data_IF_501701533581
#
_entry.id   IF_501701533581
#
_cell.length_a   1.000
_cell.length_b   1.000
_cell.length_c   1.000
_cell.angle_alpha   90.00
_cell.angle_beta   90.00
_cell.angle_gamma   90.00
#
_symmetry.space_group_name_H-M   'P 1'
#
loop_
_entity.id
_entity.type
_entity.pdbx_description
1 polymer ?
#
# COMPACT_ATOMS: atom_id res chain seq x y z
N UNK A 1 24.71 38.63 -46.22
CA UNK A 1 24.85 38.82 -45.02
C UNK A 1 23.42 38.12 -44.46
N UNK A 2 23.87 37.03 -44.00
CA UNK A 2 22.33 36.42 -43.54
C UNK A 2 22.38 35.92 -42.25
N UNK A 3 22.11 37.17 -40.90
CA UNK A 3 22.07 36.98 -39.47
C UNK A 3 21.53 35.87 -39.24
N UNK A 4 21.92 34.71 -38.95
CA UNK A 4 20.65 33.36 -37.53
C UNK A 4 21.09 33.87 -36.80
N UNK A 5 20.32 34.46 -35.79
CA UNK A 5 20.37 34.06 -34.52
C UNK A 5 20.11 32.70 -33.54
N UNK A 6 20.22 31.78 -32.83
CA UNK A 6 19.74 31.03 -32.46
C UNK A 6 18.77 31.38 -31.23
N UNK A 7 18.07 30.68 -31.32
CA UNK A 7 16.73 30.60 -30.09
C UNK A 7 17.47 29.39 -28.45
N UNK A 8 16.63 30.37 -27.35
CA UNK A 8 17.07 29.72 -26.61
C UNK A 8 16.76 28.23 -26.29
N UNK A 9 16.88 26.95 -26.34
CA UNK A 9 16.86 25.68 -25.89
C UNK A 9 16.32 25.57 -24.42
N UNK A 10 15.11 25.95 -23.87
CA UNK A 10 14.90 25.51 -22.39
C UNK A 10 14.90 24.13 -22.14
N UNK A 11 16.11 23.76 -21.70
CA UNK A 11 16.27 22.83 -20.90
C UNK A 11 15.56 22.47 -19.53
N UNK A 12 14.60 22.14 -19.23
CA UNK A 12 13.89 21.61 -18.12
C UNK A 12 14.67 20.43 -17.57
N UNK A 13 15.64 20.79 -16.51
CA UNK A 13 16.28 19.90 -15.71
C UNK A 13 15.46 19.51 -15.16
N UNK A 14 15.13 18.19 -15.34
CA UNK A 14 14.15 16.96 -14.83
C UNK A 14 15.13 16.21 -13.25
N UNK A 15 14.64 17.19 -12.34
CA UNK A 15 15.20 16.90 -10.63
C UNK A 15 15.23 15.45 -10.33
N UNK A 16 15.83 14.36 -10.79
CA UNK A 16 15.79 13.06 -10.57
C UNK A 16 17.62 12.99 -10.30
N UNK A 17 17.95 12.58 -8.99
CA UNK A 17 19.24 12.78 -8.35
C UNK A 17 19.83 13.80 -6.68
N UNK A 18 18.30 13.56 -5.92
CA UNK A 18 19.35 14.02 -4.55
C UNK A 18 19.67 13.03 -3.41
N UNK A 19 19.00 12.12 -3.97
CA UNK A 19 19.13 10.68 -3.45
C UNK A 19 20.71 9.62 -3.29
N UNK A 20 21.45 9.62 -4.08
CA UNK A 20 22.81 9.41 -4.48
C UNK A 20 23.74 10.22 -3.87
N UNK A 21 23.78 11.40 -3.45
CA UNK A 21 24.62 12.14 -2.69
C UNK A 21 24.45 11.98 -0.90
N UNK A 22 23.66 11.62 -0.78
CA UNK A 22 22.89 11.19 0.73
C UNK A 22 23.72 10.17 0.96
N UNK A 23 23.46 8.77 0.70
CA UNK A 23 23.82 7.37 0.53
C UNK A 23 24.82 7.34 0.87
N UNK A 24 25.86 7.90 0.37
CA UNK A 24 27.55 7.76 0.88
C UNK A 24 27.75 8.85 1.93
N UNK A 25 27.05 9.18 2.80
CA UNK A 25 26.93 9.69 4.09
C UNK A 25 26.89 8.73 5.26
N UNK A 26 26.16 7.85 4.89
CA UNK A 26 25.77 6.01 6.38
C UNK A 26 27.37 5.65 6.19
N UNK A 27 27.26 4.62 7.92
CA UNK A 27 28.44 3.75 8.41
C UNK A 27 27.88 2.83 8.09
N UNK A 28 29.34 2.10 7.49
CA UNK A 28 29.26 0.80 7.11
C UNK A 28 28.31 -0.07 7.90
N UNK A 29 27.79 -0.95 7.61
CA UNK A 29 26.98 -2.00 8.44
C UNK A 29 25.28 -1.04 8.88
N UNK A 30 25.13 0.72 8.25
CA UNK A 30 23.95 0.61 8.57
C UNK A 30 22.60 0.09 8.94
N UNK A 31 22.55 -0.57 7.21
CA UNK A 31 21.66 -2.13 6.76
C UNK A 31 21.73 -2.73 8.07
N UNK A 32 22.33 -3.44 8.54
CA UNK A 32 22.78 -4.87 9.36
C UNK A 32 21.66 -4.14 11.03
N UNK A 33 22.41 -2.74 11.18
CA UNK A 33 21.99 -1.81 12.30
C UNK A 33 20.55 -1.73 12.38
N UNK A 34 19.99 -1.15 10.92
CA UNK A 34 18.39 -0.80 10.88
C UNK A 34 17.46 -1.87 10.89
N UNK A 35 17.92 -3.22 10.42
CA UNK A 35 17.29 -4.88 10.14
C UNK A 35 17.23 -4.80 11.12
N UNK A 36 18.30 -5.59 12.10
CA UNK A 36 18.29 -6.57 13.45
C UNK A 36 18.06 -5.62 14.57
N UNK A 37 18.28 -4.14 15.02
CA UNK A 37 18.32 -3.45 16.18
C UNK A 37 17.47 -2.63 15.67
N UNK A 38 16.14 -2.70 15.07
CA UNK A 38 15.23 -1.38 14.94
C UNK A 38 14.18 -2.30 14.80
N UNK A 39 14.05 -2.53 13.16
CA UNK A 39 12.92 -3.24 12.51
C UNK A 39 12.82 -4.56 12.86
N UNK A 40 13.48 -5.70 13.35
CA UNK A 40 13.46 -6.41 13.88
C UNK A 40 13.05 -6.56 15.33
N UNK A 41 13.32 -5.81 16.02
CA UNK A 41 13.11 -5.90 17.37
C UNK A 41 11.91 -5.66 17.86
N UNK A 42 11.40 -3.91 17.24
CA UNK A 42 10.27 -3.39 16.66
C UNK A 42 9.14 -4.46 16.44
N UNK A 43 9.33 -5.00 15.55
CA UNK A 43 8.58 -6.31 15.25
C UNK A 43 8.13 -7.24 15.92
N UNK A 44 9.53 -8.34 17.11
CA UNK A 44 9.53 -8.83 17.84
C UNK A 44 8.94 -8.62 19.07
N UNK A 45 9.21 -7.36 19.57
CA UNK A 45 9.05 -7.17 21.11
C UNK A 45 7.25 -6.31 21.16
N UNK A 46 7.00 -5.50 20.53
CA UNK A 46 5.64 -5.09 20.60
C UNK A 46 4.90 -5.75 19.57
N UNK A 47 5.12 -6.37 18.41
CA UNK A 47 3.96 -7.19 17.37
C UNK A 47 4.27 -8.86 17.79
N UNK A 48 4.92 -9.51 18.89
CA UNK A 48 5.50 -10.41 18.79
C UNK A 48 5.66 -11.47 17.36
N UNK A 49 6.26 -10.68 16.39
CA UNK A 49 6.31 -11.40 15.10
C UNK A 49 7.34 -12.29 15.31
N UNK A 50 7.37 -13.62 14.66
CA UNK A 50 8.67 -14.23 14.40
C UNK A 50 9.52 -14.35 13.14
N UNK A 51 10.88 -14.02 13.16
CA UNK A 51 11.45 -14.13 12.47
C UNK A 51 10.86 -14.48 10.51
N UNK A 52 10.27 -15.41 10.60
CA UNK A 52 9.53 -16.50 9.11
C UNK A 52 8.28 -15.00 9.22
N UNK A 53 8.05 -14.24 9.65
CA UNK A 53 6.45 -13.46 9.65
C UNK A 53 7.09 -12.05 9.06
N UNK A 54 8.14 -11.90 9.23
CA UNK A 54 9.10 -10.37 8.79
C UNK A 54 9.64 -10.49 7.43
N UNK A 55 9.66 -9.65 6.67
CA UNK A 55 10.89 -10.00 5.46
C UNK A 55 11.14 -7.84 5.10
N UNK A 56 12.77 -8.37 5.29
CA UNK A 56 12.95 -6.74 5.03
C UNK A 56 14.15 -6.98 4.29
N UNK A 57 13.57 -5.71 2.73
CA UNK A 57 14.03 -5.50 1.84
C UNK A 57 14.61 -4.06 1.10
N UNK A 58 16.23 -4.00 1.52
CA UNK A 58 16.69 -2.84 1.30
C UNK A 58 16.55 -2.52 -0.32
N UNK A 59 16.16 -1.52 -0.85
CA UNK A 59 16.05 -0.87 -2.21
C UNK A 59 17.19 0.48 -2.35
N UNK A 60 17.27 1.28 -2.97
CA UNK A 60 18.03 2.79 -3.22
C UNK A 60 16.83 3.39 -2.97
N UNK A 61 17.15 4.15 -1.21
CA UNK A 61 16.15 5.28 -1.33
C UNK A 61 14.53 5.00 -0.42
N UNK A 62 14.61 3.26 0.03
CA UNK A 62 13.60 2.52 0.20
C UNK A 62 13.61 1.71 1.27
N UNK A 63 12.69 1.26 2.27
CA UNK A 63 13.53 -0.47 3.12
C UNK A 63 11.68 -0.75 2.44
N UNK A 64 11.37 -1.72 2.05
CA UNK A 64 10.30 -2.61 2.24
C UNK A 64 10.69 -3.56 3.55
N UNK A 65 9.63 -3.45 4.13
CA UNK A 65 9.12 -4.17 5.46
C UNK A 65 7.75 -5.25 4.93
N UNK A 66 7.71 -6.48 4.84
CA UNK A 66 6.97 -7.21 4.29
C UNK A 66 6.39 -8.51 6.00
N UNK A 67 5.14 -8.26 6.09
CA UNK A 67 4.81 -8.81 7.36
C UNK A 67 3.76 -10.34 6.65
N UNK A 68 3.97 -11.40 7.22
CA UNK A 68 3.05 -12.17 6.92
C UNK A 68 2.32 -12.49 8.37
N UNK A 69 1.22 -13.04 7.75
CA UNK A 69 0.24 -13.65 8.92
C UNK A 69 -1.14 -13.05 8.92
N UNK A 70 -1.63 -13.10 10.29
CA UNK A 70 -3.15 -12.39 10.56
C UNK A 70 -2.33 -10.99 10.49
N UNK A 71 -3.17 -10.29 9.63
CA UNK A 71 -2.60 -8.70 8.92
C UNK A 71 -4.34 -8.10 9.16
N UNK A 72 -4.41 -6.78 9.81
CA UNK A 72 -5.25 -6.07 9.76
C UNK A 72 -5.17 -4.15 9.32
N UNK A 73 -5.64 -3.38 9.18
CA UNK A 73 -5.82 -1.80 9.32
C UNK A 73 -6.74 -1.46 10.17
N UNK A 74 -6.17 -0.47 11.45
CA UNK A 74 -7.22 0.26 12.05
C UNK A 74 -7.53 1.08 11.23
N UNK A 75 -8.57 1.64 11.07
CA UNK A 75 -9.03 3.13 10.49
C UNK A 75 -8.64 4.16 11.39
N UNK A 76 -7.48 4.61 10.79
CA UNK A 76 -6.96 6.23 11.47
C UNK A 76 -8.14 6.91 12.06
N UNK A 77 -9.03 7.22 11.85
CA UNK A 77 -9.83 8.43 12.08
C UNK A 77 -10.04 8.89 13.08
N UNK A 78 -9.24 8.34 14.16
CA UNK A 78 -9.31 8.92 15.86
C UNK A 78 -8.20 9.17 16.06
N UNK A 79 -7.71 9.84 15.48
CA UNK A 79 -6.31 11.11 15.98
C UNK A 79 -7.34 12.36 16.35
N UNK A 80 -7.88 12.24 17.91
CA UNK A 80 -8.15 13.69 18.04
C UNK A 80 -7.30 14.60 18.07
N UNK A 81 -7.20 15.62 17.06
CA UNK A 81 -6.11 16.97 17.00
C UNK A 81 -6.27 17.72 18.90
N UNK A 82 -5.79 17.12 19.63
CA UNK A 82 -5.86 17.55 21.21
C UNK A 82 -4.63 18.58 21.35
N UNK A 83 -4.81 19.60 20.44
CA UNK A 83 -4.59 21.00 21.23
C UNK A 83 -3.55 21.87 20.57
N UNK A 84 -4.75 22.46 20.20
CA UNK A 84 -4.50 24.49 19.90
C UNK A 84 -5.72 24.78 20.48
N UNK A 85 -5.29 25.14 21.61
CA UNK A 85 -5.76 25.97 22.76
C UNK A 85 -4.55 27.26 23.00
N UNK A 86 -4.55 27.92 22.33
CA UNK A 86 -3.74 29.28 22.29
C UNK A 86 -4.50 30.74 21.93
N UNK A 87 -6.21 30.29 21.51
CA UNK A 87 -7.06 31.80 20.93
C UNK A 87 -7.08 32.82 22.02
N UNK A 88 -6.80 33.10 22.80
CA UNK A 88 -6.59 34.09 23.64
C UNK A 88 -7.29 35.51 22.84
N UNK A 89 -8.32 35.30 22.69
CA UNK A 89 -9.20 36.94 22.36
C UNK A 89 -10.02 37.16 22.95
N UNK A 90 -9.97 37.43 24.36
CA UNK A 90 -11.00 38.46 25.10
C UNK A 90 -10.93 40.09 24.13
N UNK A 91 -12.14 40.11 23.81
CA UNK A 91 -13.16 41.68 24.14
C UNK A 91 -14.02 41.72 22.80
N UNK A 92 -15.40 41.13 23.23
CA UNK A 92 -16.40 41.24 22.82
C UNK A 92 -17.34 41.74 23.68
N UNK A 93 -17.66 42.96 23.32
CA UNK A 93 -18.59 44.13 24.01
C UNK A 93 -20.28 43.40 24.37
N UNK A 94 -20.59 43.02 25.74
CA UNK A 94 -22.49 42.34 25.83
C UNK A 94 -23.11 43.72 25.60
N UNK A 95 -23.91 43.49 23.98
CA UNK A 95 -25.06 44.32 24.04
C UNK A 95 -26.09 43.51 23.53
N UNK A 96 -26.93 43.43 24.62
CA UNK A 96 -28.00 42.43 24.17
C UNK A 96 -29.22 42.91 22.75
N UNK A 97 -29.58 42.29 22.08
CA UNK A 97 -30.80 42.29 21.51
C UNK A 97 -31.38 40.43 21.57
N UNK A 98 -32.83 40.50 22.19
CA UNK A 98 -33.35 39.56 22.07
C UNK A 98 -33.99 39.04 20.58
N UNK A 99 -33.96 38.13 20.11
CA UNK A 99 -34.61 37.53 18.77
C UNK A 99 -35.09 36.11 19.15
N UNK A 100 -36.51 36.34 19.36
CA UNK A 100 -37.54 34.89 19.72
C UNK A 100 -37.29 34.25 17.86
N UNK A 101 -37.08 33.30 17.33
CA UNK A 101 -37.53 32.73 16.76
C UNK A 101 -38.50 31.36 16.51
N UNK A 102 -39.43 31.96 16.76
CA UNK A 102 -40.47 30.30 16.56
C UNK A 102 -40.57 29.80 15.23
N UNK A 103 -40.75 28.24 15.19
CA UNK A 103 -41.22 27.76 14.06
C UNK A 103 -40.79 27.08 12.71
N UNK A 104 -40.71 25.68 12.20
CA UNK A 104 -40.88 24.98 11.44
C UNK A 104 -39.71 24.77 10.43
N UNK A 105 -38.59 24.06 10.21
CA UNK A 105 -38.99 22.57 9.17
C UNK A 105 -38.56 21.25 9.77
N UNK A 106 -39.16 20.43 9.31
CA UNK A 106 -38.82 19.00 9.24
C UNK A 106 -37.77 18.56 8.34
N UNK A 107 -36.09 18.38 8.80
CA UNK A 107 -35.16 17.40 8.15
C UNK A 107 -35.78 15.89 8.31
N UNK A 108 -35.81 15.60 7.29
CA UNK A 108 -35.87 14.19 6.87
C UNK A 108 -34.57 13.35 7.89
N UNK A 109 -35.25 12.24 8.41
CA UNK A 109 -34.07 11.25 8.82
C UNK A 109 -33.29 10.52 7.71
N UNK A 110 -32.30 10.75 7.65
CA UNK A 110 -31.27 10.33 7.19
C UNK A 110 -30.78 9.20 8.31
N UNK A 111 -31.07 8.23 7.88
CA UNK A 111 -30.61 6.78 8.57
C UNK A 111 -28.95 7.21 7.82
N UNK A 112 -28.08 7.59 9.22
CA UNK A 112 -26.49 7.07 9.31
C UNK A 112 -26.40 5.67 9.74
N UNK A 113 -26.51 4.96 9.19
CA UNK A 113 -25.53 3.54 9.57
C UNK A 113 -24.89 3.45 10.53
N UNK A 114 -24.60 4.08 11.48
CA UNK A 114 -23.62 3.53 13.08
C UNK A 114 -23.20 2.25 12.64
N UNK A 115 -22.30 2.10 11.81
CA UNK A 115 -21.52 0.97 11.80
C UNK A 115 -20.70 0.49 13.73
N UNK A 116 -21.73 0.11 14.41
CA UNK A 116 -21.10 0.00 15.67
C UNK A 116 -20.39 -1.06 15.45
N UNK A 117 -18.44 -0.77 15.53
CA UNK A 117 -17.98 -1.65 15.30
C UNK A 117 -17.07 -1.98 16.82
N UNK A 118 -17.72 -2.93 17.68
CA UNK A 118 -17.23 -3.18 18.81
C UNK A 118 -16.01 -3.58 18.38
N UNK A 119 -15.05 -3.18 19.45
CA UNK A 119 -14.14 -3.87 19.54
C UNK A 119 -13.44 -4.88 19.78
N UNK A 120 -13.67 -6.09 19.19
CA UNK A 120 -13.94 -7.34 19.45
C UNK A 120 -12.70 -8.12 20.20
N UNK A 121 -12.42 -7.66 21.68
CA UNK A 121 -11.07 -8.09 22.17
C UNK A 121 -10.47 -9.51 21.73
N UNK A 122 -9.67 -9.34 21.60
CA UNK A 122 -8.35 -10.49 21.01
C UNK A 122 -8.04 -10.35 19.36
N UNK A 123 -7.90 -9.49 19.12
CA UNK A 123 -7.36 -9.29 17.62
C UNK A 123 -6.11 -10.01 17.32
N UNK A 124 -5.70 -11.16 17.57
CA UNK A 124 -4.51 -11.63 17.20
C UNK A 124 -3.65 -11.54 16.22
N UNK A 125 -3.91 -10.49 15.74
CA UNK A 125 -2.83 -9.83 13.89
C UNK A 125 -2.51 -9.15 14.37
N UNK A 126 -1.54 -8.41 13.26
CA UNK A 126 -0.71 -7.30 13.44
C UNK A 126 -1.49 -6.01 12.45
N UNK A 127 -1.26 -5.29 13.18
CA UNK A 127 -1.84 -3.64 12.30
C UNK A 127 -0.45 -3.08 12.29
N UNK A 128 -0.34 -3.16 10.68
CA UNK A 128 0.31 -2.18 9.63
C UNK A 128 0.54 -0.83 9.82
N UNK A 129 -0.43 -0.29 10.09
CA UNK A 129 -0.15 1.41 10.48
C UNK A 129 0.60 1.21 11.83
N UNK A 130 -0.09 0.63 12.91
CA UNK A 130 1.12 0.87 14.34
C UNK A 130 2.18 0.53 13.83
N UNK A 131 2.88 -0.96 13.56
CA UNK A 131 3.78 -1.43 12.78
C UNK A 131 4.88 -0.04 12.10
N UNK A 132 3.97 0.36 11.03
CA UNK A 132 4.84 1.42 10.54
C UNK A 132 5.55 2.42 11.48
N UNK A 133 4.27 3.03 12.16
CA UNK A 133 4.55 4.04 13.07
C UNK A 133 5.83 4.05 14.02
N UNK A 134 5.41 2.66 14.99
CA UNK A 134 6.70 2.20 15.73
C UNK A 134 8.19 2.23 14.65
N UNK A 135 7.75 1.55 13.82
CA UNK A 135 9.36 1.47 13.09
C UNK A 135 10.05 2.85 12.71
N UNK A 136 8.99 3.98 12.21
CA UNK A 136 9.42 5.10 11.98
C UNK A 136 9.83 5.92 13.50
N UNK A 137 9.32 5.83 14.44
CA UNK A 137 9.22 6.21 15.79
C UNK A 137 11.26 6.10 16.39
N UNK A 138 11.20 4.21 16.27
CA UNK A 138 12.10 3.95 16.84
C UNK A 138 13.31 3.98 15.89
N UNK A 139 13.26 4.84 14.12
CA UNK A 139 14.11 5.42 13.96
C UNK A 139 14.29 6.77 13.83
N UNK A 140 14.10 7.38 14.59
CA UNK A 140 13.83 8.77 15.34
C UNK A 140 14.74 9.24 15.93
N UNK A 141 15.43 8.21 16.67
CA UNK A 141 16.34 8.18 17.58
C UNK A 141 17.72 8.79 17.16
N UNK A 142 18.05 10.14 17.96
CA UNK A 142 19.77 10.52 17.61
C UNK A 142 20.57 9.40 17.12
N UNK A 143 21.21 9.74 15.95
CA UNK A 143 22.12 8.83 15.17
C UNK A 143 22.32 8.06 13.65
N UNK A 144 22.42 6.54 13.78
CA UNK A 144 22.11 6.39 12.61
C UNK A 144 20.72 5.59 12.40
N UNK A 145 20.21 5.41 13.10
CA UNK A 145 18.20 5.80 12.97
C UNK A 145 17.77 6.96 12.39
N UNK A 146 18.31 8.34 12.65
CA UNK A 146 18.03 9.19 11.99
C UNK A 146 18.32 9.53 10.54
N UNK A 147 19.27 9.21 10.34
CA UNK A 147 20.38 9.43 9.00
C UNK A 147 19.29 8.12 8.21
N UNK A 148 19.07 7.12 8.75
CA UNK A 148 18.65 5.97 7.79
C UNK A 148 17.19 6.73 7.32
N UNK A 149 16.01 7.15 8.17
CA UNK A 149 14.94 7.74 8.27
C UNK A 149 15.34 9.46 7.10
N UNK A 150 15.96 9.70 7.57
CA UNK A 150 16.48 11.06 6.49
C UNK A 150 16.49 10.18 4.72
N UNK A 151 17.58 9.55 4.39
CA UNK A 151 18.25 8.55 3.30
C UNK A 151 16.53 7.52 2.53
N UNK A 152 16.33 7.36 3.64
CA UNK A 152 15.32 5.68 3.22
C UNK A 152 13.92 6.16 3.90
N UNK A 153 12.88 5.85 2.52
CA UNK A 153 11.43 5.91 2.75
C UNK A 153 11.16 4.28 3.31
N UNK A 154 10.49 4.26 4.22
CA UNK A 154 9.72 3.05 5.02
C UNK A 154 8.47 2.28 4.32
N UNK A 155 8.56 1.55 3.59
CA UNK A 155 7.13 1.01 3.30
C UNK A 155 6.76 -0.36 4.07
N UNK A 156 5.71 -0.33 4.77
CA UNK A 156 5.45 -1.46 5.44
C UNK A 156 3.67 -1.86 4.26
N UNK A 157 4.23 -3.56 4.55
CA UNK A 157 3.61 -3.90 3.16
C UNK A 157 2.98 -5.73 3.80
N UNK A 158 1.69 -6.11 3.05
CA UNK A 158 1.26 -7.71 2.77
C UNK A 158 2.31 -7.87 2.03
N UNK A 159 2.66 -9.55 2.32
CA UNK A 159 2.62 -9.99 1.11
C UNK A 159 1.44 -10.35 -0.21
N UNK A 160 2.49 -9.77 -1.40
CA UNK A 160 0.92 -9.43 -2.56
C UNK A 160 0.09 -11.05 -2.18
N UNK A 161 -0.86 -10.70 -3.40
CA UNK A 161 -2.12 -12.39 -3.62
C UNK A 161 -1.12 -13.09 -3.77
N UNK A 162 -1.18 -14.86 -3.29
CA UNK A 162 -0.37 -15.95 -3.63
C UNK A 162 -1.33 -15.90 -5.60
N UNK A 163 -0.37 -16.22 -6.66
CA UNK A 163 -0.99 -16.40 -8.08
C UNK A 163 -1.51 -17.98 -7.82
N UNK A 164 -1.12 -18.74 -6.43
CA UNK A 164 -1.81 -20.31 -6.26
C UNK A 164 -3.18 -19.71 -6.03
N UNK A 165 -4.15 -20.45 -6.62
CA UNK A 165 -5.45 -20.66 -6.08
C UNK A 165 -6.06 -21.72 -4.98
N UNK A 166 -6.61 -20.91 -3.75
CA UNK A 166 -7.12 -22.31 -3.24
C UNK A 166 -8.23 -22.04 -2.32
N UNK A 167 -8.78 -23.03 -1.94
CA UNK A 167 -10.45 -23.45 -1.34
C UNK A 167 -11.16 -22.53 -2.05
N UNK A 168 -11.93 -21.43 -1.44
CA UNK A 168 -13.13 -20.35 -1.71
C UNK A 168 -12.35 -20.09 -3.07
N UNK A 169 -11.26 -19.46 -3.78
CA UNK A 169 -10.51 -18.70 -4.35
C UNK A 169 -11.30 -19.31 -5.48
N UNK A 170 -11.69 -20.85 -6.05
CA UNK A 170 -12.08 -21.47 -7.19
C UNK A 170 -13.16 -20.78 -7.69
N UNK A 171 -14.32 -21.03 -6.58
CA UNK A 171 -15.64 -19.99 -6.87
C UNK A 171 -15.67 -18.62 -7.80
N UNK A 172 -14.70 -17.48 -7.04
CA UNK A 172 -13.99 -16.05 -7.39
C UNK A 172 -13.37 -16.27 -8.82
N UNK A 173 -12.71 -17.28 -9.04
CA UNK A 173 -11.88 -17.07 -10.10
C UNK A 173 -12.47 -18.48 -11.53
N UNK A 174 -13.72 -18.42 -11.55
CA UNK A 174 -14.56 -19.16 -12.23
C UNK A 174 -14.31 -18.37 -13.47
N UNK A 175 -14.37 -19.05 -14.57
CA UNK A 175 -14.00 -17.93 -16.24
C UNK A 175 -13.00 -17.38 -16.17
N UNK A 176 -12.58 -17.30 -15.16
CA UNK A 176 -9.93 -16.90 -15.69
C UNK A 176 -9.46 -17.66 -16.09
N UNK A 177 -8.86 -17.51 -16.72
CA UNK A 177 -7.45 -18.20 -17.49
C UNK A 177 -6.59 -18.42 -16.14
N UNK A 178 -6.39 -20.00 -16.24
CA UNK A 178 -5.38 -20.60 -15.02
C UNK A 178 -4.58 -21.48 -15.36
N UNK A 179 -3.35 -21.81 -15.12
CA UNK A 179 -2.23 -22.73 -15.17
C UNK A 179 -2.47 -23.84 -14.19
N UNK A 180 -2.76 -24.85 -14.40
CA UNK A 180 -2.31 -25.69 -13.77
C UNK A 180 -1.45 -27.15 -13.84
N UNK A 181 -0.96 -27.14 -13.30
CA UNK A 181 0.31 -28.54 -12.99
C UNK A 181 -0.51 -29.68 -11.86
N UNK A 182 -0.72 -30.82 -13.46
CA UNK A 182 -1.09 -32.06 -12.93
C UNK A 182 0.20 -33.20 -13.29
N UNK A 183 -0.10 -34.42 -12.33
CA UNK A 183 0.96 -35.59 -12.71
C UNK A 183 0.08 -36.37 -13.48
N UNK A 184 0.29 -36.68 -14.82
CA UNK A 184 -0.13 -37.62 -15.66
C UNK A 184 0.15 -39.03 -15.17
N UNK A 185 -1.31 -40.10 -15.07
CA UNK A 185 -1.12 -40.82 -14.36
C UNK A 185 0.08 -42.57 -14.94
N UNK A 186 0.38 -42.18 -16.55
CA UNK A 186 0.54 -42.65 -17.40
C UNK A 186 2.97 -42.75 -17.31
N UNK A 187 2.48 -42.02 -16.98
CA UNK A 187 4.49 -41.41 -17.41
C UNK A 187 4.85 -40.60 -15.68
N UNK A 188 3.86 -40.78 -15.01
CA UNK A 188 4.06 -40.06 -13.08
C UNK A 188 4.72 -38.42 -13.35
N UNK A 189 4.81 -37.78 -14.85
CA UNK A 189 5.52 -36.69 -15.08
C UNK A 189 4.64 -35.66 -14.45
N UNK A 190 4.62 -34.24 -13.85
CA UNK A 190 4.15 -33.42 -13.95
C UNK A 190 4.30 -32.50 -15.64
N UNK A 191 2.80 -32.08 -15.65
CA UNK A 191 2.33 -31.53 -17.01
C UNK A 191 1.82 -30.35 -16.91
N UNK A 192 2.17 -29.31 -17.21
CA UNK A 192 1.35 -28.03 -17.04
C UNK A 192 0.46 -27.66 -18.33
N UNK A 193 -0.44 -27.38 -17.89
CA UNK A 193 -1.64 -27.00 -18.82
C UNK A 193 -2.31 -25.41 -18.78
N UNK A 194 -2.50 -25.00 -19.87
CA UNK A 194 -3.27 -23.48 -19.48
C UNK A 194 -4.67 -23.59 -20.03
N UNK A 195 -5.87 -23.10 -19.44
CA UNK A 195 -6.96 -23.27 -20.19
C UNK A 195 -8.28 -22.00 -18.66
N UNK A 196 -9.26 -22.23 -19.89
CA UNK A 196 -10.11 -21.36 -19.01
C UNK A 196 -10.70 -22.31 -17.55
N UNK A 197 -10.29 -21.67 -15.96
CA UNK A 197 -11.22 -23.00 -15.39
C UNK A 197 -12.96 -22.22 -15.48
N UNK A 198 -13.62 -23.60 -15.89
CA UNK A 198 -14.70 -23.49 -15.66
C UNK A 198 -15.13 -23.94 -13.84
N UNK A 199 -15.02 -24.79 -13.37
CA UNK A 199 -15.62 -25.62 -12.39
C UNK A 199 -14.45 -25.85 -11.47
N UNK A 200 -14.87 -25.96 -9.93
CA UNK A 200 -13.95 -27.32 -9.14
C UNK A 200 -14.64 -27.54 -8.09
N UNK A 201 -14.94 -28.90 -8.40
CA UNK A 201 -16.27 -29.96 -7.42
C UNK A 201 -14.86 -30.23 -6.08
N UNK A 202 -15.25 -31.11 -5.47
CA UNK A 202 -14.17 -31.90 -4.33
C UNK A 202 -13.42 -33.40 -5.21
N UNK A 203 -13.98 -33.54 -6.40
CA UNK A 203 -13.78 -34.86 -6.96
C UNK A 203 -12.98 -34.44 -8.64
N UNK A 204 -13.56 -33.25 -8.83
CA UNK A 204 -13.08 -33.19 -10.62
C UNK A 204 -12.55 -31.14 -10.46
N UNK A 205 -12.04 -31.21 -11.13
CA UNK A 205 -11.43 -29.80 -11.99
C UNK A 205 -11.66 -29.83 -13.34
N UNK A 206 -12.60 -28.94 -13.81
CA UNK A 206 -12.57 -28.45 -14.99
C UNK A 206 -12.24 -27.16 -16.02
N UNK A 207 -11.53 -27.90 -16.91
CA UNK A 207 -10.82 -26.36 -17.38
C UNK A 207 -11.08 -26.56 -19.35
N UNK A 208 -11.88 -25.37 -19.57
CA UNK A 208 -11.84 -25.26 -21.25
C UNK A 208 -10.49 -25.15 -21.54
N UNK A 209 -9.88 -25.84 -22.62
CA UNK A 209 -8.86 -25.69 -23.53
C UNK A 209 -9.34 -25.59 -24.43
N UNK A 210 -9.04 -24.29 -25.21
CA UNK A 210 -9.54 -23.99 -26.45
C UNK A 210 -10.81 -24.41 -26.99
N UNK A 211 -11.75 -24.21 -26.29
CA UNK A 211 -13.15 -24.46 -26.49
C UNK A 211 -13.54 -26.00 -26.27
N UNK A 212 -12.39 -26.85 -26.00
CA UNK A 212 -12.63 -28.17 -25.01
C UNK A 212 -12.68 -27.77 -23.80
N UNK A 213 -13.65 -29.07 -23.07
CA UNK A 213 -14.18 -29.35 -22.00
C UNK A 213 -12.76 -30.76 -21.47
N UNK A 214 -11.84 -30.64 -20.70
CA UNK A 214 -11.40 -31.29 -19.85
C UNK A 214 -11.44 -31.61 -18.78
N UNK A 215 -11.60 -32.35 -17.93
CA UNK A 215 -12.18 -32.87 -16.53
C UNK A 215 -10.94 -33.37 -15.94
N UNK A 216 -10.00 -33.19 -14.47
CA UNK A 216 -8.96 -33.54 -14.24
C UNK A 216 -9.35 -34.06 -12.60
N UNK A 217 -9.07 -35.48 -12.45
CA UNK A 217 -9.39 -35.80 -10.76
C UNK A 217 -8.58 -34.65 -10.05
N UNK A 218 -9.35 -34.27 -8.69
CA UNK A 218 -8.49 -33.15 -8.17
C UNK A 218 -7.14 -33.69 -7.26
N UNK A 219 -7.26 -35.29 -7.02
CA UNK A 219 -5.97 -35.93 -6.57
C UNK A 219 -4.80 -35.96 -7.51
N UNK A 220 -5.03 -35.78 -8.51
CA UNK A 220 -3.82 -35.84 -9.88
C UNK A 220 -3.24 -34.10 -10.06
N UNK A 221 -4.25 -33.12 -9.22
CA UNK A 221 -3.96 -31.70 -9.57
C UNK A 221 -2.63 -31.06 -8.27
N UNK A 222 -1.55 -30.90 -8.74
CA UNK A 222 -0.96 -30.26 -7.98
C UNK A 222 -0.98 -28.84 -7.34
N UNK A 223 -1.04 -28.48 -8.23
CA UNK A 223 -1.24 -26.52 -8.12
C UNK A 223 -2.06 -26.37 -8.98
N UNK A 224 -2.97 -25.07 -8.98
CA UNK A 224 -3.69 -24.38 -9.78
C UNK A 224 -3.10 -22.75 -9.43
N UNK A 225 -2.79 -21.86 -10.71
CA UNK A 225 -1.64 -20.82 -10.72
C UNK A 225 -2.56 -19.69 -11.58
N UNK A 226 -2.39 -18.50 -11.02
CA UNK A 226 -2.60 -17.66 -12.16
C UNK A 226 -1.87 -17.28 -13.71
N UNK A 227 -2.10 -16.91 -14.51
CA UNK A 227 -0.96 -16.67 -15.56
C UNK A 227 -0.45 -15.46 -14.75
N UNK A 228 0.92 -15.47 -15.12
CA UNK A 228 1.88 -14.25 -14.85
C UNK A 228 1.27 -12.83 -15.64
N UNK A 229 0.77 -12.02 -15.44
CA UNK A 229 0.24 -10.83 -15.95
C UNK A 229 1.04 -10.42 -17.17
N UNK A 230 0.39 -10.31 -18.72
CA UNK A 230 1.49 -10.07 -19.65
C UNK A 230 1.81 -8.83 -19.12
N UNK A 231 3.46 -8.18 -19.19
CA UNK A 231 3.98 -7.29 -19.06
C UNK A 231 4.05 -6.45 -20.70
N UNK A 232 3.20 -5.51 -20.64
CA UNK A 232 3.24 -5.21 -21.69
C UNK A 232 4.75 -4.98 -22.84
N UNK A 233 4.64 -4.74 -23.88
CA UNK A 233 6.33 -4.34 -24.31
C UNK A 233 6.22 -2.99 -24.56
N UNK A 234 6.70 -2.20 -23.32
CA UNK A 234 6.63 -0.37 -23.71
C UNK A 234 5.93 -0.16 -22.36
N UNK A 235 5.62 -0.75 -21.10
CA UNK A 235 4.88 -0.19 -20.47
C UNK A 235 5.95 -0.11 -19.06
N UNK A 236 7.54 0.88 -18.80
CA UNK A 236 7.81 0.89 -17.30
C UNK A 236 7.09 0.49 -16.46
N UNK A 237 7.18 -0.89 -15.72
CA UNK A 237 7.25 -1.26 -14.54
C UNK A 237 5.73 -0.76 -14.28
N UNK A 238 4.39 -1.20 -15.16
CA UNK A 238 3.30 -1.23 -14.43
C UNK A 238 2.96 -2.38 -13.37
N UNK A 239 2.95 -1.83 -12.17
CA UNK A 239 2.37 -2.80 -10.82
C UNK A 239 0.89 -2.97 -11.60
N UNK A 240 0.62 -3.90 -11.17
CA UNK A 240 -0.49 -5.51 -11.24
C UNK A 240 -1.65 -4.53 -10.50
N UNK A 241 -2.30 -4.75 -11.44
CA UNK A 241 -4.12 -4.09 -10.94
C UNK A 241 -4.75 -4.86 -9.80
N UNK A 242 -4.31 -6.07 -9.41
CA UNK A 242 -4.67 -6.92 -8.60
C UNK A 242 -3.90 -6.84 -6.97
N UNK A 243 -2.87 -5.57 -7.27
CA UNK A 243 -2.48 -5.09 -6.11
C UNK A 243 -3.50 -4.45 -5.66
N UNK A 244 -4.06 -4.35 -4.25
CA UNK A 244 -5.07 -3.54 -3.37
C UNK A 244 -3.57 -3.23 -2.54
N UNK A 245 -2.79 -2.73 -3.34
CA UNK A 245 -1.47 -1.91 -2.38
C UNK A 245 -1.95 -0.79 -1.66
N UNK A 246 -2.47 -0.66 -0.63
CA UNK A 246 -2.08 0.11 0.33
C UNK A 246 -1.12 0.79 0.77
N UNK A 247 -0.16 1.66 0.07
CA UNK A 247 0.80 2.43 -0.49
C UNK A 247 0.91 3.28 1.14
N UNK A 248 0.69 3.50 2.35
CA UNK A 248 0.70 4.61 3.14
C UNK A 248 2.22 5.34 3.24
N UNK A 249 2.25 6.48 2.60
CA UNK A 249 3.18 7.31 2.91
C UNK A 249 3.31 8.29 4.07
N UNK A 250 3.97 7.67 5.15
CA UNK A 250 4.13 8.72 6.31
C UNK A 250 5.08 9.06 6.14
N UNK A 251 5.11 10.43 5.26
CA UNK A 251 6.48 11.52 5.50
C UNK A 251 6.28 12.32 5.99
N UNK A 252 6.79 12.11 7.37
CA UNK A 252 7.37 13.36 8.32
C UNK A 252 8.59 14.00 7.54
N UNK A 253 8.24 15.08 6.58
CA UNK A 253 8.86 15.98 5.93
C UNK A 253 7.94 16.69 6.56
N UNK A 254 8.50 17.61 7.53
CA UNK A 254 8.11 18.99 8.56
C UNK A 254 8.88 19.91 7.29
N UNK A 255 7.72 20.62 6.80
CA UNK A 255 7.70 22.05 6.36
C UNK A 255 6.79 21.64 5.33
N UNK A 256 5.10 22.61 6.20
CA UNK A 256 4.27 23.11 5.81
C UNK A 256 4.84 24.51 4.84
N UNK A 257 4.88 24.20 3.75
CA UNK A 257 4.61 25.31 2.51
C UNK A 257 3.67 24.91 1.77
N UNK A 258 2.66 26.18 2.24
CA UNK A 258 1.60 26.26 1.11
C UNK A 258 1.96 26.76 -0.09
N UNK A 259 2.62 26.41 -0.70
CA UNK A 259 2.17 27.26 -2.34
C UNK A 259 0.46 26.87 -2.99
N UNK A 260 0.36 28.45 -2.50
CA UNK A 260 -1.47 28.67 -3.15
C UNK A 260 -0.69 28.80 -5.03
N UNK A 261 -1.43 27.77 -5.46
CA UNK A 261 -1.37 27.59 -6.96
C UNK A 261 -2.11 28.93 -7.76
N UNK A 262 -1.38 30.08 -7.79
CA UNK A 262 -1.45 31.12 -8.24
C UNK A 262 -1.90 31.01 -9.66
N UNK A 263 -3.58 30.54 -10.15
CA UNK A 263 -3.28 30.10 -11.24
C UNK A 263 -3.25 32.17 -12.38
N UNK A 264 -2.41 32.18 -13.35
CA UNK A 264 -2.58 33.73 -14.40
C UNK A 264 -3.61 33.56 -14.73
N UNK A 265 -4.41 35.29 -14.52
CA UNK A 265 -5.58 35.42 -15.15
C UNK A 265 -5.07 35.57 -16.51
N UNK A 266 -5.40 35.08 -17.30
CA UNK A 266 -4.91 35.20 -18.57
C UNK A 266 -6.15 36.45 -19.06
N UNK A 267 -5.53 37.64 -19.13
CA UNK A 267 -6.65 39.02 -19.71
C UNK A 267 -6.94 38.61 -20.84
N UNK A 268 -8.49 38.76 -20.78
CA UNK A 268 -8.60 39.19 -22.57
C UNK A 268 -9.50 40.27 -22.75
N UNK A 269 -8.78 41.28 -22.88
CA UNK A 269 -9.18 42.73 -23.73
C UNK A 269 -9.30 42.45 -25.23
N UNK A 270 -10.21 43.21 -25.53
CA UNK A 270 -10.17 44.05 -26.29
C UNK A 270 -10.42 44.03 -27.80
#
# INVERSE_FOLDING_TARGET
>A
MQDHSPSPTTQSSFRHSSTALFMSALPAGYQDFGNFVIIQKVAKEQFGLTDDQISVEWKPGRIVVTVRGNVFLSNDEEIEDDGLEDFDEEEVDPLEEDLEFEDDDETEEEEEQEFEQTPSASSSGVDVTQLARAINMALDDDGVGFQIAETHEIEVTTPGASNELTGIMFQAYKGFEVMTDFQDPKTKKVKTIEGRLVERNDEFTVLNIKGRMKKIKNDMVLSVKLPKAKKEKGAAKSCCLSDILYIFYASTIGKLQQQQLLLPKDGFEG
#
